data_IF_417898942168
#
_entry.id   IF_417898942168
#
_cell.length_a   1.000
_cell.length_b   1.000
_cell.length_c   1.000
_cell.angle_alpha   90.00
_cell.angle_beta   90.00
_cell.angle_gamma   90.00
#
_symmetry.space_group_name_H-M   'P 1'
#
loop_
_entity.id
_entity.type
_entity.pdbx_description
1 polymer ?
#
# COMPACT_ATOMS: atom_id res chain seq x y z
N UNK A 1 -4.82 2.58 23.85
CA UNK A 1 -5.91 3.61 24.15
C UNK A 1 -5.20 4.61 23.78
N UNK A 2 -5.24 5.58 23.38
CA UNK A 2 -4.99 7.17 23.09
C UNK A 2 -6.61 8.23 23.74
N UNK A 3 -6.35 9.03 24.45
CA UNK A 3 -7.17 10.03 24.15
C UNK A 3 -7.13 11.19 24.62
N UNK A 4 -7.43 12.16 23.82
CA UNK A 4 -7.22 13.67 23.38
C UNK A 4 -7.86 14.71 25.14
N UNK A 5 -7.17 15.60 25.51
CA UNK A 5 -7.54 15.59 26.85
C UNK A 5 -8.91 16.45 27.01
N UNK A 6 -8.95 16.47 26.30
CA UNK A 6 -10.43 16.90 26.19
C UNK A 6 -11.50 16.51 25.61
N UNK A 7 -11.60 15.05 25.11
CA UNK A 7 -12.19 14.18 24.62
C UNK A 7 -12.71 13.22 25.93
N UNK A 8 -14.39 12.67 25.44
CA UNK A 8 -14.73 12.20 26.82
C UNK A 8 -14.95 10.83 26.22
N UNK A 9 -14.55 9.69 27.00
CA UNK A 9 -14.97 8.30 26.94
C UNK A 9 -16.06 7.72 27.84
N UNK A 10 -17.40 7.26 26.77
CA UNK A 10 -18.40 6.57 27.49
C UNK A 10 -17.91 5.50 28.30
N UNK A 11 -18.71 5.06 29.10
CA UNK A 11 -18.25 4.54 30.14
C UNK A 11 -18.19 2.58 29.65
N UNK A 12 -18.49 2.67 28.54
CA UNK A 12 -18.34 0.77 27.66
C UNK A 12 -17.34 1.20 26.77
N UNK A 13 -16.89 2.59 26.32
CA UNK A 13 -16.28 2.61 25.30
C UNK A 13 -15.03 1.34 24.96
N UNK A 14 -14.48 1.50 25.90
CA UNK A 14 -13.42 0.32 25.82
C UNK A 14 -13.96 -0.84 25.68
N UNK A 15 -14.89 -1.40 26.55
CA UNK A 15 -15.82 -2.88 26.54
C UNK A 15 -16.09 -3.26 24.90
N UNK A 16 -16.54 -2.13 24.57
CA UNK A 16 -17.22 -2.09 23.04
C UNK A 16 -15.86 -2.82 21.71
N UNK A 17 -15.19 -2.16 22.02
CA UNK A 17 -13.95 -2.51 20.63
C UNK A 17 -13.63 -3.83 21.67
N UNK A 18 -13.16 -4.10 22.45
CA UNK A 18 -12.81 -5.33 22.93
C UNK A 18 -13.18 -6.37 22.79
N UNK A 19 -14.66 -6.07 22.57
CA UNK A 19 -15.91 -7.74 22.11
C UNK A 19 -15.74 -7.85 20.98
N UNK A 20 -15.21 -6.70 20.21
CA UNK A 20 -14.81 -7.39 18.46
C UNK A 20 -13.72 -7.51 18.11
N UNK A 21 -12.41 -7.04 19.01
CA UNK A 21 -11.22 -7.85 18.80
C UNK A 21 -10.65 -9.07 19.29
N UNK A 22 -9.98 -9.63 18.31
CA UNK A 22 -9.30 -11.14 18.43
C UNK A 22 -7.45 -10.83 18.58
N UNK A 23 -7.01 -11.60 18.90
CA UNK A 23 -5.68 -11.63 18.81
C UNK A 23 -4.73 -11.17 17.59
N UNK A 24 -5.64 -11.66 16.47
CA UNK A 24 -5.19 -11.11 14.99
C UNK A 24 -5.76 -9.42 14.81
N UNK A 25 -6.71 -8.89 15.48
CA UNK A 25 -6.88 -7.49 15.13
C UNK A 25 -5.74 -6.63 15.30
N UNK A 26 -5.16 -5.83 14.71
CA UNK A 26 -4.23 -4.87 14.62
C UNK A 26 -4.84 -3.75 15.39
N UNK A 27 -6.29 -3.07 15.13
CA UNK A 27 -6.81 -1.97 16.04
C UNK A 27 -8.43 -1.83 16.19
N UNK A 28 -9.42 -1.74 16.83
CA UNK A 28 -10.34 -1.47 16.92
C UNK A 28 -11.11 -0.17 16.55
N UNK A 29 -11.88 0.58 15.74
CA UNK A 29 -12.32 1.60 15.40
C UNK A 29 -13.47 1.83 15.65
N UNK A 30 -14.39 3.38 15.82
CA UNK A 30 -15.92 3.65 16.39
C UNK A 30 -16.14 4.82 15.65
N UNK A 31 -17.28 4.90 15.53
CA UNK A 31 -17.83 6.67 15.28
C UNK A 31 -17.55 8.08 16.00
N UNK A 32 -17.29 8.83 15.92
CA UNK A 32 -17.29 9.95 16.99
C UNK A 32 -18.44 11.33 16.90
N UNK A 33 -18.52 11.41 17.87
CA UNK A 33 -19.94 12.75 18.09
C UNK A 33 -19.12 13.87 18.75
N UNK A 34 -19.33 14.42 18.09
CA UNK A 34 -18.74 16.33 18.09
C UNK A 34 -20.15 16.86 19.15
N UNK A 35 -19.26 17.16 20.56
CA UNK A 35 -19.91 18.08 21.30
C UNK A 35 -18.82 19.35 21.77
N UNK A 36 -20.08 20.00 22.56
CA UNK A 36 -19.11 21.54 22.36
C UNK A 36 -19.58 22.67 22.17
N UNK A 37 -19.27 23.45 20.86
CA UNK A 37 -19.86 24.85 19.93
C UNK A 37 -20.49 23.98 18.95
N UNK A 38 -20.27 22.59 18.52
CA UNK A 38 -21.01 21.85 17.59
C UNK A 38 -21.19 20.47 17.41
N UNK A 39 -22.21 20.05 17.06
CA UNK A 39 -22.88 18.71 17.46
C UNK A 39 -23.15 18.11 15.86
N UNK A 40 -22.12 17.16 15.40
CA UNK A 40 -22.11 16.38 14.58
C UNK A 40 -21.48 14.99 14.60
N UNK A 41 -22.51 14.14 14.37
CA UNK A 41 -22.19 12.50 14.41
C UNK A 41 -21.11 12.24 13.47
N UNK A 42 -19.62 11.72 13.13
CA UNK A 42 -19.12 11.05 11.91
C UNK A 42 -18.94 9.61 12.37
N UNK A 43 -19.67 8.93 11.20
CA UNK A 43 -20.16 7.85 11.38
C UNK A 43 -18.61 7.41 10.30
N UNK A 44 -18.14 5.94 10.93
CA UNK A 44 -17.34 5.32 10.58
C UNK A 44 -17.96 4.10 9.75
N UNK A 45 -17.30 4.18 8.50
CA UNK A 45 -17.98 2.90 7.85
C UNK A 45 -16.87 1.25 8.36
N UNK A 46 -17.93 0.52 7.98
CA UNK A 46 -17.13 -1.00 8.07
C UNK A 46 -16.07 -1.14 7.17
N UNK A 47 -15.31 -1.78 7.54
CA UNK A 47 -13.84 -1.75 7.13
C UNK A 47 -13.85 -2.64 5.72
N UNK A 48 -13.66 -2.18 4.99
CA UNK A 48 -13.74 -2.45 3.30
C UNK A 48 -11.83 -2.36 3.36
N UNK A 49 -11.31 -2.90 1.98
CA UNK A 49 -9.99 -2.58 1.06
C UNK A 49 -10.51 -1.58 0.36
N UNK A 50 -9.24 -0.44 0.73
CA UNK A 50 -9.07 0.63 0.01
C UNK A 50 -9.60 1.69 0.64
N UNK A 51 -10.57 1.46 1.39
CA UNK A 51 -11.46 2.74 1.56
C UNK A 51 -10.73 3.27 3.06
N UNK A 52 -9.99 2.85 3.63
CA UNK A 52 -9.12 4.08 4.24
C UNK A 52 -8.14 4.87 3.19
N UNK A 53 -7.36 3.90 2.00
CA UNK A 53 -6.97 4.62 1.20
C UNK A 53 -7.12 5.83 0.72
N UNK A 54 -8.39 5.93 0.86
CA UNK A 54 -9.71 7.40 0.00
C UNK A 54 -9.84 8.34 0.61
N UNK A 55 -10.19 8.03 2.66
CA UNK A 55 -10.32 8.87 3.59
C UNK A 55 -9.98 8.30 4.73
N UNK A 56 -9.58 9.19 5.29
CA UNK A 56 -9.56 8.70 6.93
C UNK A 56 -10.97 8.36 7.66
N UNK A 57 -10.88 7.32 8.46
CA UNK A 57 -12.11 7.54 8.93
C UNK A 57 -11.86 6.70 10.74
N UNK A 58 -10.21 6.50 11.31
CA UNK A 58 -10.25 6.25 12.42
C UNK A 58 -9.54 7.52 13.22
N UNK A 59 -10.21 7.77 14.22
CA UNK A 59 -9.79 8.84 15.36
C UNK A 59 -8.52 8.00 15.90
N UNK A 60 -7.69 9.35 16.83
CA UNK A 60 -6.71 8.83 17.68
C UNK A 60 -7.24 7.94 18.93
N UNK A 61 -8.78 8.04 19.15
CA UNK A 61 -9.06 6.91 20.33
C UNK A 61 -9.26 5.59 19.91
N UNK A 62 -8.84 5.44 18.52
CA UNK A 62 -8.35 4.21 18.28
C UNK A 62 -7.92 2.93 19.28
N UNK A 63 -8.81 1.66 19.75
CA UNK A 63 -7.99 0.74 20.88
C UNK A 63 -7.17 -0.08 19.89
N UNK A 64 -5.88 0.39 20.04
CA UNK A 64 -4.50 -0.64 19.64
C UNK A 64 -4.51 -2.02 19.88
N UNK A 65 -3.94 -3.02 19.14
CA UNK A 65 -3.03 -3.81 20.02
C UNK A 65 -1.74 -3.49 20.01
N UNK A 66 -1.12 -3.74 21.23
CA UNK A 66 0.15 -3.28 21.48
C UNK A 66 1.14 -3.63 20.61
N UNK A 67 1.26 -4.90 20.46
CA UNK A 67 2.45 -5.56 19.94
C UNK A 67 2.20 -4.82 18.12
N UNK A 68 1.06 -4.90 17.45
CA UNK A 68 0.89 -3.74 16.13
C UNK A 68 1.47 -2.23 16.32
N UNK A 69 0.70 -1.58 17.13
CA UNK A 69 1.31 -0.43 17.35
C UNK A 69 2.64 -0.17 17.32
N UNK A 70 3.68 -1.19 18.16
CA UNK A 70 5.05 -1.13 18.21
C UNK A 70 5.53 -1.70 16.65
N UNK A 71 4.85 -2.81 16.19
CA UNK A 71 5.52 -3.25 14.78
C UNK A 71 5.10 -1.91 13.90
N UNK A 72 4.08 -1.17 13.72
CA UNK A 72 3.64 -0.71 12.50
C UNK A 72 4.80 1.11 12.45
N UNK A 73 5.48 0.84 13.82
CA UNK A 73 6.33 1.75 14.09
C UNK A 73 5.52 3.24 15.20
N UNK A 74 4.56 2.76 15.87
CA UNK A 74 4.44 3.93 16.58
C UNK A 74 3.98 5.39 15.37
N UNK A 75 3.88 6.24 16.88
CA UNK A 75 3.62 7.68 16.09
C UNK A 75 4.74 8.43 15.21
N UNK A 76 4.57 8.65 14.46
CA UNK A 76 5.99 9.40 13.45
C UNK A 76 5.15 11.11 12.79
N UNK A 77 5.85 12.04 12.86
CA UNK A 77 5.95 13.25 12.58
C UNK A 77 6.28 13.57 11.57
N UNK A 78 5.51 13.05 9.89
CA UNK A 78 6.02 12.90 8.90
C UNK A 78 5.33 14.25 8.38
N UNK A 79 4.04 14.92 8.26
CA UNK A 79 3.15 16.42 8.09
C UNK A 79 2.27 16.38 9.59
N UNK A 80 2.25 17.93 10.18
CA UNK A 80 1.95 17.99 11.25
C UNK A 80 0.44 18.23 11.56
N UNK A 81 -0.06 17.09 10.79
CA UNK A 81 -1.56 16.47 11.57
C UNK A 81 -1.56 15.43 10.82
N UNK A 82 -2.85 14.61 10.71
CA UNK A 82 -3.13 13.42 10.11
C UNK A 82 -2.51 11.91 10.69
N UNK A 83 -1.91 12.32 11.91
CA UNK A 83 -1.10 11.26 12.41
C UNK A 83 -1.88 9.73 12.79
N UNK A 84 -2.84 9.88 13.43
CA UNK A 84 -4.20 8.87 13.17
C UNK A 84 -4.46 8.41 11.65
N UNK A 85 -4.34 8.76 10.29
CA UNK A 85 -4.06 8.33 9.09
C UNK A 85 -3.08 7.14 8.83
N UNK A 86 -1.84 7.80 8.99
CA UNK A 86 -0.49 7.74 8.81
C UNK A 86 -0.39 6.00 9.62
N UNK A 87 -0.70 6.29 11.00
CA UNK A 87 -0.91 5.00 11.66
C UNK A 87 -1.78 3.96 11.43
N UNK A 88 -3.05 3.89 11.43
CA UNK A 88 -3.87 3.68 10.43
C UNK A 88 -3.52 2.82 9.15
N UNK A 89 -3.17 3.50 8.25
CA UNK A 89 -2.75 2.86 6.52
C UNK A 89 -1.36 1.68 7.25
N UNK A 90 -0.54 2.04 7.89
CA UNK A 90 0.40 0.86 8.16
C UNK A 90 -0.08 0.10 9.60
N UNK A 91 -0.70 0.42 10.33
CA UNK A 91 -1.26 -0.28 11.30
C UNK A 91 -2.03 -1.76 10.01
N UNK A 92 -2.95 -1.42 9.58
CA UNK A 92 -3.70 -2.29 8.63
C UNK A 92 -3.34 -3.39 7.69
N UNK A 93 -1.60 -3.22 7.12
CA UNK A 93 -0.83 -4.26 6.86
C UNK A 93 -0.99 -5.49 7.84
N UNK A 94 -0.96 -4.89 8.98
CA UNK A 94 -0.31 -5.99 10.32
C UNK A 94 -1.88 -6.68 10.37
N UNK A 95 -2.70 -7.18 9.42
CA UNK A 95 -4.16 -7.81 9.93
C UNK A 95 -5.14 -6.69 10.09
N UNK A 96 -6.78 -7.39 9.33
CA UNK A 96 -8.01 -6.71 9.51
C UNK A 96 -8.28 -5.69 10.46
N UNK A 97 -8.57 -4.98 10.61
CA UNK A 97 -8.80 -3.68 11.23
C UNK A 97 -10.56 -3.95 11.84
N UNK A 98 -11.18 -3.80 12.90
CA UNK A 98 -12.52 -4.19 13.35
C UNK A 98 -13.30 -2.54 13.17
N UNK A 99 -14.26 -2.38 12.81
CA UNK A 99 -15.32 -1.65 13.02
C UNK A 99 -16.38 -1.65 14.83
N UNK A 100 -16.07 -1.00 15.90
CA UNK A 100 -16.98 -1.57 17.05
C UNK A 100 -17.89 -0.47 16.87
N UNK A 101 -19.23 -0.70 17.98
CA UNK A 101 -20.34 0.31 18.52
C UNK A 101 -20.04 1.57 19.04
N UNK A 102 -18.10 1.42 19.39
CA UNK A 102 -18.47 2.43 20.39
C UNK A 102 -17.88 3.94 19.60
N UNK A 103 -18.70 4.49 20.50
CA UNK A 103 -18.88 6.07 19.83
C UNK A 103 -17.80 7.22 21.06
N UNK A 104 -16.58 7.88 19.89
CA UNK A 104 -16.08 8.88 20.95
C UNK A 104 -16.91 9.83 21.18
N UNK A 105 -17.22 10.42 22.68
CA UNK A 105 -17.50 11.97 22.56
C UNK A 105 -16.09 12.92 21.96
N UNK A 106 -16.17 13.76 21.12
CA UNK A 106 -15.57 14.19 20.25
C UNK A 106 -15.22 15.99 20.89
N UNK A 107 -14.55 16.06 21.19
CA UNK A 107 -14.80 17.83 21.34
C UNK A 107 -14.63 18.44 20.13
N UNK A 108 -14.97 19.49 20.02
CA UNK A 108 -15.45 20.81 19.32
C UNK A 108 -15.48 22.13 19.72
N UNK A 109 -14.80 23.31 19.43
CA UNK A 109 -14.75 24.35 19.57
C UNK A 109 -14.34 25.31 18.62
N UNK A 110 -14.26 26.88 18.97
CA UNK A 110 -14.10 27.58 18.02
C UNK A 110 -12.99 27.63 17.23
N UNK A 111 -11.59 27.02 18.47
CA UNK A 111 -10.36 27.13 17.82
C UNK A 111 -9.79 25.68 17.47
N UNK A 112 -10.71 24.51 17.38
CA UNK A 112 -9.96 23.49 17.01
C UNK A 112 -9.77 23.40 15.80
N UNK A 113 -8.58 22.94 16.29
CA UNK A 113 -8.24 22.29 14.12
C UNK A 113 -9.15 22.16 13.30
N UNK A 114 -9.77 21.14 13.65
CA UNK A 114 -11.42 20.56 13.00
C UNK A 114 -12.32 21.65 12.55
N UNK A 115 -12.21 22.55 13.59
CA UNK A 115 -13.53 23.37 13.69
C UNK A 115 -13.53 24.68 12.07
N UNK A 116 -11.84 24.94 12.11
CA UNK A 116 -12.06 26.43 11.15
C UNK A 116 -11.60 25.87 10.09
N UNK A 117 -13.02 25.42 9.11
CA UNK A 117 -12.75 24.78 8.04
C UNK A 117 -14.03 24.23 7.12
N UNK A 118 -14.30 25.61 6.16
CA UNK A 118 -14.73 25.33 4.83
C UNK A 118 -14.31 25.92 4.01
N UNK A 119 -13.37 26.94 3.57
CA UNK A 119 -12.78 26.94 2.43
C UNK A 119 -11.27 27.22 2.93
N UNK A 120 -10.69 26.32 3.78
CA UNK A 120 -9.33 25.70 4.04
C UNK A 120 -9.30 24.75 3.68
N UNK A 121 -10.81 23.74 3.60
CA UNK A 121 -10.63 22.06 3.39
C UNK A 121 -10.10 22.08 1.98
N UNK A 122 -10.45 22.34 0.86
CA UNK A 122 -10.78 21.63 -0.07
C UNK A 122 -9.09 21.84 -0.86
N UNK A 123 -8.32 22.80 -0.30
CA UNK A 123 -6.48 23.12 -1.16
C UNK A 123 -5.82 22.31 0.26
N UNK A 124 -6.44 22.11 0.97
CA UNK A 124 -5.87 21.20 2.04
C UNK A 124 -5.52 19.78 1.79
N UNK A 125 -7.15 19.26 1.68
CA UNK A 125 -7.29 17.88 1.05
C UNK A 125 -6.83 17.41 -0.38
N UNK A 126 -6.24 18.63 -1.18
CA UNK A 126 -6.03 18.67 -2.68
C UNK A 126 -4.35 18.15 -2.20
N UNK A 127 -4.23 18.47 -2.02
CA UNK A 127 -2.18 18.74 -0.78
C UNK A 127 -2.42 17.30 -0.16
N UNK A 128 -2.77 17.39 0.96
CA UNK A 128 -2.44 16.60 2.20
C UNK A 128 -2.69 15.17 2.01
N UNK A 129 -3.68 14.97 1.01
CA UNK A 129 -4.28 13.36 1.34
C UNK A 129 -3.10 12.70 0.27
N UNK A 130 -2.92 13.55 -0.93
CA UNK A 130 -1.16 12.77 -2.04
C UNK A 130 -0.31 12.40 -1.12
N UNK A 131 -0.05 13.63 -0.34
CA UNK A 131 1.10 13.73 0.27
C UNK A 131 1.02 12.43 1.29
N UNK A 132 0.52 12.71 1.91
CA UNK A 132 0.16 11.21 3.10
C UNK A 132 -0.02 9.73 2.42
N UNK A 133 -0.43 9.75 1.11
CA UNK A 133 -0.62 8.72 0.67
C UNK A 133 0.86 8.06 0.03
N UNK A 134 1.41 9.33 -1.15
CA UNK A 134 2.97 9.33 -1.04
C UNK A 134 3.45 8.91 0.16
N UNK A 135 4.06 9.30 1.57
CA UNK A 135 4.52 9.00 2.48
C UNK A 135 4.48 7.77 3.00
N UNK A 136 3.32 7.16 2.81
CA UNK A 136 2.55 5.81 3.42
C UNK A 136 2.94 4.54 2.81
N UNK A 137 3.00 4.87 1.31
CA UNK A 137 3.23 3.77 0.23
C UNK A 137 4.02 3.11 0.40
N UNK A 138 3.79 1.55 0.37
CA UNK A 138 4.33 0.60 0.18
C UNK A 138 4.25 0.00 -1.48
N UNK A 139 5.60 0.24 -2.40
CA UNK A 139 5.67 -0.50 -3.17
C UNK A 139 5.90 -1.77 -3.36
N UNK A 140 5.42 -2.64 -4.41
CA UNK A 140 5.82 -4.02 -4.71
C UNK A 140 6.71 -4.21 -6.43
N UNK A 141 6.92 -4.81 -6.79
CA UNK A 141 8.01 -4.57 -7.99
C UNK A 141 7.64 -6.21 -8.48
N UNK A 142 6.99 -6.35 -9.43
CA UNK A 142 6.56 -7.74 -9.88
C UNK A 142 7.19 -7.89 -11.44
N UNK A 143 7.64 -9.13 -11.73
CA UNK A 143 7.90 -9.57 -12.98
C UNK A 143 7.64 -10.95 -13.32
N UNK A 144 7.37 -11.51 -14.43
CA UNK A 144 7.54 -12.82 -14.55
C UNK A 144 8.56 -13.26 -15.70
N UNK A 145 9.97 -13.74 -15.06
CA UNK A 145 10.78 -13.95 -15.84
C UNK A 145 11.02 -15.18 -16.78
N UNK A 146 10.45 -15.26 -17.83
CA UNK A 146 10.70 -16.20 -19.04
C UNK A 146 11.87 -17.59 -19.19
N UNK A 147 12.69 -16.08 -19.09
CA UNK A 147 14.36 -17.11 -19.19
C UNK A 147 14.76 -16.95 -20.32
N UNK A 148 13.89 -16.28 -21.40
CA UNK A 148 14.31 -15.78 -22.88
C UNK A 148 15.40 -14.89 -23.22
N UNK A 149 15.92 -13.60 -22.10
CA UNK A 149 16.76 -12.74 -22.30
C UNK A 149 17.52 -13.04 -21.32
N UNK A 150 17.92 -14.03 -20.73
CA UNK A 150 19.19 -13.79 -19.77
C UNK A 150 20.08 -12.97 -19.44
N UNK A 151 20.93 -12.55 -20.46
CA UNK A 151 21.69 -11.48 -20.66
C UNK A 151 21.12 -10.31 -20.96
N UNK A 152 19.51 -9.60 -20.98
CA UNK A 152 19.16 -8.73 -20.87
C UNK A 152 18.80 -8.60 -19.09
N UNK A 153 18.90 -9.15 -18.16
CA UNK A 153 18.41 -9.17 -17.14
C UNK A 153 19.09 -8.35 -16.49
N UNK A 154 20.53 -8.33 -16.27
CA UNK A 154 21.01 -7.28 -15.88
C UNK A 154 21.03 -5.27 -16.39
N UNK A 155 20.44 -5.27 -17.08
CA UNK A 155 20.36 -4.08 -18.02
C UNK A 155 18.71 -3.64 -17.63
N UNK A 156 17.58 -4.66 -17.17
CA UNK A 156 16.72 -4.17 -16.81
C UNK A 156 16.45 -4.27 -15.49
N UNK A 157 17.03 -5.09 -14.88
CA UNK A 157 16.90 -4.74 -13.36
C UNK A 157 17.70 -3.52 -13.02
N UNK A 158 18.98 -2.86 -13.50
CA UNK A 158 19.76 -1.72 -13.15
C UNK A 158 18.83 -0.47 -13.71
N UNK A 159 17.57 -0.69 -15.06
CA UNK A 159 16.89 0.29 -15.29
C UNK A 159 15.49 0.63 -14.10
N UNK A 160 15.34 -0.66 -13.83
CA UNK A 160 14.06 -0.80 -12.40
C UNK A 160 14.62 0.07 -10.87
N UNK A 161 15.71 -0.50 -11.20
CA UNK A 161 16.49 -0.28 -9.60
C UNK A 161 17.24 1.46 -9.58
N UNK A 162 17.10 2.38 -10.88
CA UNK A 162 17.49 3.74 -11.01
C UNK A 162 15.96 4.50 -11.25
N UNK A 163 14.84 3.77 -11.53
CA UNK A 163 13.53 4.51 -11.36
C UNK A 163 12.98 4.38 -9.93
N UNK A 164 13.33 3.53 -8.87
CA UNK A 164 13.02 2.79 -8.00
C UNK A 164 13.92 3.71 -6.62
N UNK A 165 15.18 4.76 -6.85
CA UNK A 165 16.03 5.18 -6.41
C UNK A 165 15.28 6.73 -6.41
N UNK A 166 15.00 6.93 -7.58
CA UNK A 166 14.06 8.11 -8.03
C UNK A 166 13.25 8.80 -7.59
N UNK A 167 11.92 7.48 -6.85
CA UNK A 167 11.01 7.27 -6.19
C UNK A 167 10.89 8.31 -4.96
N UNK A 168 12.39 7.96 -4.27
CA UNK A 168 13.01 8.27 -3.06
C UNK A 168 11.74 8.20 -2.28
N UNK A 169 10.90 7.04 -2.28
CA UNK A 169 9.98 6.29 -1.07
C UNK A 169 10.92 6.49 0.50
N UNK A 170 9.25 6.78 1.20
CA UNK A 170 9.82 6.51 2.72
C UNK A 170 9.64 5.18 3.09
N UNK A 171 8.48 4.38 2.55
CA UNK A 171 8.42 3.29 3.03
C UNK A 171 9.46 2.32 1.93
N UNK A 172 9.75 1.22 2.48
CA UNK A 172 10.75 0.31 1.62
C UNK A 172 10.15 -0.56 0.53
N UNK A 173 10.87 -0.64 -0.57
CA UNK A 173 10.33 -1.53 -1.92
C UNK A 173 10.79 -2.56 -2.34
N UNK A 174 9.71 -3.51 -2.42
CA UNK A 174 10.32 -5.20 -2.28
C UNK A 174 10.35 -5.60 -3.98
N UNK A 175 11.09 -6.13 -4.50
CA UNK A 175 11.21 -6.92 -5.72
C UNK A 175 10.77 -8.75 -5.22
N UNK A 176 10.06 -8.54 -6.50
CA UNK A 176 9.26 -10.69 -6.40
C UNK A 176 9.55 -10.58 -8.00
N UNK A 177 10.48 -12.05 -8.20
CA UNK A 177 10.27 -11.93 -9.52
C UNK A 177 9.97 -13.49 -9.54
N UNK A 178 8.72 -14.09 -10.33
CA UNK A 178 8.44 -15.17 -10.80
C UNK A 178 9.25 -15.88 -12.03
N UNK A 179 10.55 -16.66 -11.12
CA UNK A 179 11.24 -17.33 -12.25
C UNK A 179 10.38 -18.86 -12.79
N UNK A 180 10.07 -18.62 -13.99
CA UNK A 180 10.16 -19.69 -15.12
C UNK A 180 10.52 -19.65 -15.99
N UNK A 181 11.81 -19.63 -16.10
CA UNK A 181 12.96 -19.76 -16.79
C UNK A 181 13.47 -21.78 -17.04
N UNK A 182 13.03 -22.22 -16.05
CA UNK A 182 13.37 -24.12 -16.06
C UNK A 182 14.88 -24.17 -16.42
N UNK A 183 15.41 -22.84 -15.99
CA UNK A 183 17.21 -23.27 -16.44
C UNK A 183 17.90 -22.84 -15.49
N UNK A 184 18.75 -23.87 -14.71
CA UNK A 184 19.26 -23.26 -13.54
C UNK A 184 20.53 -22.39 -13.55
N UNK A 185 20.92 -22.34 -15.00
CA UNK A 185 22.09 -21.15 -15.33
C UNK A 185 21.63 -19.85 -15.09
N UNK A 186 20.09 -19.61 -15.51
CA UNK A 186 19.42 -18.21 -15.95
C UNK A 186 19.01 -17.78 -14.18
N UNK A 187 18.77 -18.79 -13.66
CA UNK A 187 18.28 -18.56 -12.32
C UNK A 187 19.74 -17.97 -11.05
N UNK A 188 21.02 -18.85 -11.84
CA UNK A 188 22.34 -18.41 -10.95
C UNK A 188 22.13 -16.72 -11.53
N UNK A 189 22.35 -16.92 -12.74
CA UNK A 189 22.51 -15.19 -13.25
C UNK A 189 21.70 -14.71 -12.46
N UNK A 190 20.49 -14.51 -12.01
CA UNK A 190 19.26 -13.85 -11.62
C UNK A 190 19.72 -13.24 -10.10
N UNK A 191 20.07 -14.83 -9.25
CA UNK A 191 20.42 -14.79 -7.99
C UNK A 191 22.06 -13.56 -8.00
N UNK A 192 22.66 -14.04 -8.62
CA UNK A 192 24.13 -12.89 -8.60
C UNK A 192 23.76 -11.72 -8.83
N UNK A 193 22.77 -10.99 -10.25
CA UNK A 193 22.79 -9.50 -10.38
C UNK A 193 21.72 -9.20 -9.31
N UNK A 194 21.25 -9.96 -8.90
CA UNK A 194 19.73 -9.23 -7.52
C UNK A 194 20.84 -9.12 -6.44
N UNK A 195 21.87 -9.99 -5.88
CA UNK A 195 22.17 -9.67 -4.81
C UNK A 195 23.29 -7.69 -4.80
N UNK A 196 23.15 -7.63 -5.96
CA UNK A 196 23.99 -6.43 -6.22
C UNK A 196 22.93 -5.24 -5.65
N UNK A 197 21.71 -5.32 -5.65
CA UNK A 197 20.87 -4.19 -5.01
C UNK A 197 20.01 -4.60 -3.76
N UNK A 198 20.90 -5.02 -2.91
CA UNK A 198 20.59 -5.20 -1.79
C UNK A 198 20.35 -4.47 -0.99
N UNK A 199 20.69 -2.94 -1.10
CA UNK A 199 20.42 -1.87 -0.76
C UNK A 199 19.14 -0.97 -1.30
N UNK A 200 18.98 -1.35 -2.20
CA UNK A 200 17.94 -0.56 -3.17
C UNK A 200 16.78 -0.86 -2.85
N UNK A 201 16.64 -2.61 -2.46
CA UNK A 201 14.80 -3.05 -2.24
C UNK A 201 15.44 -3.79 -0.87
N UNK A 202 14.50 -3.61 0.37
CA UNK A 202 13.81 -4.34 1.00
C UNK A 202 14.38 -5.54 1.78
N UNK A 203 13.53 -6.16 0.78
CA UNK A 203 13.56 -7.83 0.17
C UNK A 203 13.40 -8.04 -1.63
N UNK A 204 14.30 -8.64 -1.72
CA UNK A 204 14.20 -9.79 -3.16
C UNK A 204 14.00 -10.77 -2.61
N UNK A 205 12.51 -11.36 -3.38
CA UNK A 205 12.37 -12.68 -3.60
C UNK A 205 11.67 -13.32 -4.96
N UNK A 206 12.83 -14.53 -4.94
CA UNK A 206 12.43 -15.00 -6.27
C UNK A 206 11.39 -16.46 -5.93
N UNK A 207 10.12 -16.49 -6.85
CA UNK A 207 9.57 -17.29 -6.35
C UNK A 207 9.76 -18.38 -7.85
N UNK A 208 10.14 -19.29 -7.60
CA UNK A 208 9.81 -20.69 -8.39
C UNK A 208 8.05 -20.63 -8.97
N UNK A 209 7.82 -20.86 -10.16
CA UNK A 209 6.58 -20.65 -11.30
C UNK A 209 6.96 -21.41 -12.73
N UNK A 210 7.55 -22.78 -12.26
CA UNK A 210 7.64 -23.57 -13.69
C UNK A 210 6.59 -24.28 -14.42
N UNK A 211 5.89 -23.54 -14.85
CA UNK A 211 4.53 -23.90 -15.96
C UNK A 211 4.81 -23.90 -17.29
N UNK A 212 4.80 -25.18 -17.72
CA UNK A 212 5.14 -25.44 -19.06
C UNK A 212 3.70 -25.78 -20.06
N UNK A 213 3.69 -25.36 -21.07
CA UNK A 213 2.55 -25.85 -21.59
C UNK A 213 2.87 -25.87 -23.08
N UNK A 214 2.54 -27.12 -24.05
CA UNK A 214 2.52 -27.56 -25.34
C UNK A 214 1.13 -26.72 -26.20
N UNK A 215 1.46 -26.50 -27.73
CA UNK A 215 0.40 -25.99 -27.86
C UNK A 215 0.28 -26.31 -29.38
N UNK A 216 -0.67 -27.00 -30.38
CA UNK A 216 -0.52 -27.30 -31.97
C UNK A 216 -0.45 -26.30 -32.78
N UNK A 217 -0.99 -25.47 -32.52
CA UNK A 217 -0.45 -23.83 -33.94
C UNK A 217 -0.35 -22.84 -32.84
N UNK A 218 -1.11 -21.55 -33.60
CA UNK A 218 -0.83 -20.13 -33.29
C UNK A 218 -2.10 -19.63 -32.09
N UNK A 219 -3.23 -19.91 -33.06
CA UNK A 219 -4.42 -19.47 -31.90
C UNK A 219 -4.17 -20.38 -30.29
N UNK A 220 -3.57 -21.85 -30.67
CA UNK A 220 -4.17 -22.23 -28.94
C UNK A 220 -2.20 -21.56 -28.53
N UNK A 221 -1.41 -21.43 -29.26
CA UNK A 221 -0.71 -20.78 -28.46
C UNK A 221 -0.54 -19.36 -27.43
N UNK A 222 -1.55 -18.75 -27.94
CA UNK A 222 -1.43 -16.94 -27.94
C UNK A 222 -3.02 -17.35 -26.65
N UNK A 223 -3.97 -18.38 -27.23
CA UNK A 223 -5.02 -18.53 -25.80
C UNK A 223 -4.34 -19.24 -24.09
N UNK A 224 -3.21 -20.03 -24.49
CA UNK A 224 -2.68 -20.52 -23.65
C UNK A 224 -1.59 -19.51 -22.46
N UNK A 225 -1.03 -19.02 -23.76
CA UNK A 225 -0.13 -17.84 -23.32
C UNK A 225 -0.60 -16.67 -22.33
N UNK A 226 -1.92 -16.13 -22.87
CA UNK A 226 -3.04 -15.19 -22.33
C UNK A 226 -2.98 -15.89 -20.72
N UNK A 227 -3.97 -17.18 -20.49
CA UNK A 227 -4.18 -18.03 -19.34
C UNK A 227 -3.19 -17.92 -18.26
N UNK A 228 -2.41 -18.05 -19.08
CA UNK A 228 -0.97 -18.41 -17.66
C UNK A 228 -0.56 -17.20 -17.66
N UNK A 229 -0.44 -16.09 -17.94
CA UNK A 229 -0.01 -14.92 -17.40
C UNK A 229 -1.15 -14.12 -17.08
N UNK A 230 -2.16 -14.52 -16.97
CA UNK A 230 -3.53 -13.55 -16.21
C UNK A 230 -3.26 -14.99 -14.92
N UNK A 231 -3.08 -16.36 -14.59
CA UNK A 231 -2.36 -16.96 -13.32
C UNK A 231 -1.24 -16.41 -12.87
N UNK A 232 -0.33 -15.89 -14.06
CA UNK A 232 0.93 -15.90 -13.08
C UNK A 232 0.62 -14.25 -12.77
N UNK A 233 0.00 -13.48 -13.14
CA UNK A 233 -0.32 -12.09 -12.54
C UNK A 233 -1.24 -12.25 -11.51
N UNK A 234 -2.06 -13.48 -10.89
CA UNK A 234 -2.79 -13.22 -9.93
C UNK A 234 -1.96 -13.74 -9.06
N UNK A 235 -1.34 -14.88 -9.05
CA UNK A 235 -0.68 -15.10 -8.26
C UNK A 235 0.48 -14.25 -7.72
N UNK A 236 1.28 -13.79 -8.79
CA UNK A 236 2.39 -12.42 -8.09
C UNK A 236 1.29 -11.62 -7.50
N UNK A 237 0.20 -11.13 -8.07
CA UNK A 237 -0.40 -10.13 -6.95
C UNK A 237 -0.71 -10.72 -5.39
N UNK A 238 -0.80 -11.65 -5.19
CA UNK A 238 -1.14 -12.64 -3.61
C UNK A 238 0.53 -12.87 -3.06
N UNK A 239 1.46 -12.38 -3.93
CA UNK A 239 3.15 -12.65 -3.52
C UNK A 239 3.20 -11.20 -3.09
N UNK A 240 3.30 -10.24 -3.78
CA UNK A 240 2.94 -8.92 -3.44
C UNK A 240 2.71 -8.31 -2.19
N UNK A 241 3.43 -7.82 -1.60
CA UNK A 241 2.70 -7.26 -0.03
C UNK A 241 2.82 -5.53 0.17
N UNK A 242 3.14 -4.57 -1.16
CA UNK A 242 2.98 -3.31 -0.93
C UNK A 242 1.15 -3.10 -1.47
N UNK A 243 0.99 -1.75 -1.13
CA UNK A 243 -0.13 -1.36 -1.85
C UNK A 243 -0.23 -0.82 -3.20
N UNK A 244 0.63 -0.63 -3.60
CA UNK A 244 0.68 -0.15 -4.97
C UNK A 244 1.52 -1.39 -5.80
N UNK A 245 0.77 -1.54 -6.68
CA UNK A 245 1.71 -3.09 -7.29
C UNK A 245 2.24 -2.19 -8.94
N UNK A 246 3.61 -2.32 -8.95
CA UNK A 246 4.12 -2.26 -10.20
C UNK A 246 4.64 -3.38 -10.63
N UNK A 247 3.97 -4.24 -12.23
CA UNK A 247 4.17 -4.76 -13.25
C UNK A 247 4.66 -4.63 -14.19
N UNK A 248 6.24 -4.94 -14.28
CA UNK A 248 7.24 -4.95 -15.41
C UNK A 248 7.58 -6.04 -16.11
N UNK A 249 7.56 -6.07 -17.58
CA UNK A 249 7.80 -7.22 -18.23
C UNK A 249 9.02 -7.79 -18.24
N UNK A 250 9.72 -8.99 -18.47
CA UNK A 250 10.93 -9.07 -18.35
C UNK A 250 11.89 -8.33 -19.69
N UNK A 251 11.46 -8.27 -20.26
CA UNK A 251 11.92 -7.48 -21.95
C UNK A 251 11.55 -6.03 -21.95
N UNK A 252 10.80 -5.10 -21.42
CA UNK A 252 10.96 -3.85 -20.93
C UNK A 252 12.08 -3.04 -20.23
N UNK A 253 12.37 -2.35 -20.80
CA UNK A 253 13.37 -1.28 -20.11
C UNK A 253 12.54 0.30 -19.87
N UNK A 254 12.49 0.30 -17.98
CA UNK A 254 11.54 1.43 -17.81
C UNK A 254 12.43 2.53 -18.14
N UNK A 255 11.92 3.53 -18.35
CA UNK A 255 12.29 4.90 -18.51
C UNK A 255 12.54 5.23 -16.96
N UNK A 256 13.58 6.12 -16.70
CA UNK A 256 14.05 7.04 -15.44
C UNK A 256 12.76 7.10 -14.63
N UNK A 257 11.92 7.79 -15.13
CA UNK A 257 10.56 8.72 -14.26
C UNK A 257 9.63 8.08 -14.15
N UNK A 258 9.59 6.38 -14.66
CA UNK A 258 8.41 5.78 -14.84
C UNK A 258 8.02 5.16 -13.56
N UNK A 259 8.51 4.98 -12.07
CA UNK A 259 7.94 4.73 -10.71
C UNK A 259 8.04 6.05 -10.11
N UNK A 260 8.60 7.37 -11.05
CA UNK A 260 7.83 8.63 -10.05
C UNK A 260 6.37 8.88 -10.53
N UNK A 261 6.34 8.90 -12.31
CA UNK A 261 5.14 8.62 -12.77
C UNK A 261 3.72 8.26 -12.26
N UNK A 262 3.99 6.85 -12.04
CA UNK A 262 3.26 5.92 -11.60
C UNK A 262 3.06 6.36 -10.01
N UNK A 263 4.26 6.62 -9.54
CA UNK A 263 3.34 7.06 -7.86
C UNK A 263 2.91 8.53 -7.66
N UNK A 264 3.19 9.29 -8.86
CA UNK A 264 2.64 10.36 -8.71
C UNK A 264 0.78 10.31 -9.00
N UNK A 265 0.51 9.49 -10.11
CA UNK A 265 -0.50 9.49 -10.58
C UNK A 265 -1.26 8.71 -10.08
N UNK A 266 -1.08 7.90 -8.82
CA UNK A 266 -1.80 6.47 -8.21
C UNK A 266 -2.00 6.86 -7.19
N UNK A 267 -1.18 8.32 -6.93
CA UNK A 267 -1.52 9.07 -5.05
C UNK A 267 -1.66 10.83 -5.20
N UNK A 268 -2.17 10.44 -6.68
CA UNK A 268 -2.95 12.01 -7.12
C UNK A 268 -4.18 11.93 -6.24
N UNK A 269 -4.86 13.24 -6.13
CA UNK A 269 -6.51 14.04 -5.76
C UNK A 269 -7.04 13.38 -4.68
N UNK A 270 -8.19 13.93 -5.07
CA UNK A 270 -8.93 13.38 -3.60
C UNK A 270 -9.35 11.72 -3.62
N UNK A 271 -9.20 11.15 -5.24
CA UNK A 271 -9.82 9.48 -5.80
C UNK A 271 -8.62 9.36 -6.75
N UNK A 272 -7.52 8.66 -6.39
CA UNK A 272 -6.81 8.47 -7.53
C UNK A 272 -7.65 7.35 -8.27
N UNK A 273 -6.78 7.17 -9.85
CA UNK A 273 -7.04 5.90 -10.64
C UNK A 273 -6.72 4.56 -9.29
N UNK A 274 -7.17 3.74 -10.18
CA UNK A 274 -7.20 2.10 -9.89
C UNK A 274 -5.68 1.52 -10.25
N UNK A 275 -5.48 1.87 -11.23
CA UNK A 275 -3.97 1.61 -12.02
C UNK A 275 -4.16 2.59 -12.88
N UNK A 276 -2.38 2.60 -13.18
CA UNK A 276 -2.36 3.12 -14.59
C UNK A 276 -1.27 2.31 -15.17
N UNK A 277 -1.16 2.36 -16.68
CA UNK A 277 -0.93 1.66 -17.63
C UNK A 277 0.49 2.64 -18.68
N UNK A 278 1.52 2.10 -18.66
CA UNK A 278 2.70 2.56 -19.94
C UNK A 278 2.68 1.57 -21.17
N UNK A 279 2.75 2.77 -22.32
CA UNK A 279 3.33 1.78 -23.45
C UNK A 279 4.67 2.23 -23.97
N UNK A 280 5.62 1.31 -24.07
CA UNK A 280 6.90 1.52 -23.81
C UNK A 280 6.97 1.41 -25.64
N UNK A 281 7.48 2.39 -26.69
CA UNK A 281 7.47 2.89 -27.79
C UNK A 281 8.57 1.87 -28.20
N UNK A 282 9.35 1.18 -27.81
CA UNK A 282 10.36 0.56 -28.46
C UNK A 282 10.42 -1.18 -27.28
N UNK A 283 9.68 -2.28 -28.04
CA UNK A 283 9.91 -3.31 -27.49
C UNK A 283 11.26 -4.16 -28.41
#
# INVERSE_FOLDING_TARGET
LFLDGDDILPPDYVQQHLDKMTCNTPFAYGAAEAFGDYSTLWNAPEWTEGQLWLRNFVNTSALWNRQAFETAGRWRNKINTMWDWDLALRGSRLGTPVRSTAVLKYRQHANSWSANIQTKYQKRQEILLPQMRRICSRLSIGSIISGRLPDFFPQWLSAVSQSVNLINSEEPVELVLFDNSNNVDTLCKIRAETSRYINTFETIRIVSHPDTFSYKNEKERRDKTARFMALACNRLRNEMRGDIHWLIEDDILVPLEAGVNLMTELTADRIPPNAVSGCYRNR
#
